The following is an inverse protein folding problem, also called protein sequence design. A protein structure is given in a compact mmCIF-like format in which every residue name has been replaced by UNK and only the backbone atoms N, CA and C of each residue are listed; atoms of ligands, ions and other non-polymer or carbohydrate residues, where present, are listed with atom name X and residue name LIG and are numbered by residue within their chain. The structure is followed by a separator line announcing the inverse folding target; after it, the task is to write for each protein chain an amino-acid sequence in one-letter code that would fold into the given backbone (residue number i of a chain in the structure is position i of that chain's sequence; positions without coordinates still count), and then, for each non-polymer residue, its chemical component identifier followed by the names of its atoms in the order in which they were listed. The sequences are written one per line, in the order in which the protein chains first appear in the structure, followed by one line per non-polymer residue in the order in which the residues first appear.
data_IF_979239979258
#
_entry.id   IF_979239979258
#
_cell.length_a   1.000
_cell.length_b   1.000
_cell.length_c   1.000
_cell.angle_alpha   90.00
_cell.angle_beta   90.00
_cell.angle_gamma   90.00
#
_symmetry.space_group_name_H-M   'P 1'
#
loop_
_entity.id
_entity.type
_entity.pdbx_description
1 polymer ?
#
# COMPACT_ATOMS: atom_id res chain seq x y z
N UNK A 1 -24.29 -21.76 3.52
CA UNK A 1 -22.98 -22.58 3.09
C UNK A 1 -23.05 -20.64 1.88
N UNK A 2 -21.90 -19.53 2.72
CA UNK A 2 -21.46 -18.45 1.74
C UNK A 2 -20.47 -19.28 0.87
N UNK A 3 -20.13 -18.82 -0.44
CA UNK A 3 -19.25 -19.64 -1.11
C UNK A 3 -18.67 -17.76 -1.67
N UNK A 4 -17.46 -17.07 -1.10
CA UNK A 4 -16.95 -16.09 -1.48
C UNK A 4 -16.20 -16.72 -3.20
N UNK A 5 -15.85 -15.13 -3.78
CA UNK A 5 -15.38 -15.68 -5.18
C UNK A 5 -13.92 -16.26 -4.81
N UNK A 6 -12.91 -16.87 -5.81
CA UNK A 6 -11.90 -17.15 -5.70
C UNK A 6 -11.11 -15.95 -6.64
N UNK A 7 -11.44 -15.11 -7.03
CA UNK A 7 -10.86 -14.26 -7.72
C UNK A 7 -10.84 -12.95 -6.82
N UNK A 8 -10.19 -12.19 -6.80
CA UNK A 8 -9.67 -10.67 -6.03
C UNK A 8 -10.62 -9.51 -6.68
N UNK A 9 -10.66 -10.06 -7.83
CA UNK A 9 -11.28 -8.72 -8.45
C UNK A 9 -13.04 -9.81 -9.37
N UNK A 10 -14.07 -9.19 -8.60
CA UNK A 10 -15.20 -9.68 -8.97
C UNK A 10 -15.82 -8.10 -9.99
N UNK A 11 -16.13 -8.67 -11.10
CA UNK A 11 -16.34 -7.28 -12.34
C UNK A 11 -17.87 -7.67 -12.49
N UNK A 12 -18.99 -6.90 -12.88
CA UNK A 12 -19.94 -6.96 -13.14
C UNK A 12 -19.79 -6.72 -14.71
N UNK A 13 -20.95 -7.38 -15.39
CA UNK A 13 -20.66 -7.20 -16.98
C UNK A 13 -20.75 -6.02 -17.60
N UNK A 14 -20.85 -5.13 -17.00
CA UNK A 14 -21.33 -3.57 -17.27
C UNK A 14 -20.17 -3.13 -17.36
N UNK A 15 -19.30 -3.33 -15.89
CA UNK A 15 -18.01 -2.91 -15.51
C UNK A 15 -16.85 -3.49 -16.01
N UNK A 16 -17.16 -4.77 -16.37
CA UNK A 16 -15.66 -5.40 -17.83
C UNK A 16 -16.48 -5.00 -19.14
N UNK A 17 -17.63 -4.81 -19.56
CA UNK A 17 -17.74 -4.02 -21.30
C UNK A 17 -17.23 -2.63 -21.01
N UNK A 18 -17.69 -2.08 -20.22
CA UNK A 18 -17.00 -0.54 -20.15
C UNK A 18 -15.29 -0.47 -19.75
N UNK A 19 -14.92 -1.24 -19.05
CA UNK A 19 -13.58 -1.43 -18.97
C UNK A 19 -12.86 -1.72 -20.27
N UNK A 20 -13.45 -2.88 -20.40
CA UNK A 20 -12.99 -3.70 -21.89
C UNK A 20 -12.89 -2.18 -23.52
N UNK A 21 -13.89 -1.88 -23.07
CA UNK A 21 -13.91 -0.21 -24.21
C UNK A 21 -12.78 0.49 -24.08
N UNK A 22 -12.89 1.15 -22.70
CA UNK A 22 -11.53 2.17 -22.38
C UNK A 22 -9.96 1.57 -22.80
N UNK A 23 -9.73 0.13 -22.24
CA UNK A 23 -8.51 -0.33 -22.35
C UNK A 23 -8.57 -0.31 -24.17
N UNK A 24 -9.27 -0.90 -24.91
CA UNK A 24 -9.40 -0.66 -26.57
C UNK A 24 -8.86 0.49 -26.92
N UNK A 25 -9.52 1.55 -26.67
CA UNK A 25 -9.70 2.79 -26.75
C UNK A 25 -7.91 3.23 -26.76
N UNK A 26 -7.79 3.45 -25.68
CA UNK A 26 -6.70 3.92 -25.24
C UNK A 26 -5.28 2.94 -25.93
N UNK A 27 -5.68 1.91 -25.85
CA UNK A 27 -4.41 1.25 -26.38
C UNK A 27 -4.65 1.63 -27.73
N UNK A 28 -5.21 1.30 -28.64
CA UNK A 28 -5.25 2.10 -29.91
C UNK A 28 -4.55 3.31 -29.90
N UNK A 29 -5.08 4.53 -29.10
CA UNK A 29 -4.51 5.29 -29.37
C UNK A 29 -3.09 5.69 -29.05
N UNK A 30 -2.38 4.94 -27.85
CA UNK A 30 -1.34 5.17 -27.51
C UNK A 30 -0.74 4.29 -28.47
N UNK A 31 -1.03 3.29 -29.40
CA UNK A 31 -0.29 2.47 -30.34
C UNK A 31 0.01 3.68 -31.69
N UNK A 32 -1.25 3.93 -31.84
CA UNK A 32 -0.93 5.19 -33.11
C UNK A 32 0.12 6.05 -32.59
N UNK A 33 -0.06 7.14 -31.57
CA UNK A 33 0.93 7.85 -30.86
C UNK A 33 2.19 7.33 -30.92
N UNK A 34 2.45 5.89 -30.85
CA UNK A 34 3.78 5.71 -30.84
C UNK A 34 4.42 5.37 -32.14
N UNK A 35 3.29 4.90 -33.42
CA UNK A 35 3.87 5.03 -34.97
C UNK A 35 4.26 6.46 -35.21
N UNK A 36 3.51 7.19 -35.25
CA UNK A 36 4.05 8.59 -35.78
C UNK A 36 5.14 8.97 -34.78
N UNK A 37 6.02 8.64 -33.65
CA UNK A 37 6.93 8.90 -32.94
C UNK A 37 7.95 8.02 -33.40
N UNK A 38 7.76 7.19 -34.64
CA UNK A 38 8.72 6.41 -34.91
C UNK A 38 9.08 5.27 -34.00
N UNK A 39 8.25 5.01 -32.48
CA UNK A 39 8.50 3.89 -31.85
C UNK A 39 7.95 2.45 -32.37
N UNK A 40 7.92 1.61 -33.19
CA UNK A 40 7.56 1.18 -33.92
C UNK A 40 7.19 -0.22 -33.10
N UNK A 41 8.52 -0.65 -31.62
CA UNK A 41 8.41 -1.88 -31.53
C UNK A 41 7.50 -1.58 -29.78
N UNK A 42 7.39 -0.28 -29.40
CA UNK A 42 6.45 0.27 -28.63
C UNK A 42 4.56 0.21 -28.80
N UNK A 43 5.09 0.62 -29.94
CA UNK A 43 3.22 0.44 -31.04
C UNK A 43 3.31 -0.98 -30.56
N UNK A 44 3.93 -1.59 -31.22
CA UNK A 44 3.43 -3.45 -31.03
C UNK A 44 3.28 -4.19 -29.87
N UNK A 45 4.52 -3.71 -28.41
CA UNK A 45 3.92 -4.20 -27.50
C UNK A 45 2.77 -3.73 -26.75
N UNK A 46 2.55 -2.64 -26.76
CA UNK A 46 0.83 -1.95 -26.50
C UNK A 46 -0.19 -2.41 -27.24
N UNK A 47 0.18 -2.69 -28.65
CA UNK A 47 -1.02 -3.42 -29.27
C UNK A 47 -0.95 -5.13 -28.73
N UNK A 48 -0.21 -5.66 -28.39
CA UNK A 48 -0.29 -6.67 -28.47
C UNK A 48 -0.56 -7.05 -26.62
N UNK A 49 -0.25 -6.60 -25.92
CA UNK A 49 -0.40 -6.37 -24.87
C UNK A 49 -2.05 -6.63 -24.21
N UNK A 50 -2.67 -5.24 -24.89
CA UNK A 50 -4.07 -5.19 -24.88
C UNK A 50 -4.86 -6.09 -25.61
N UNK A 51 -4.55 -6.31 -26.83
CA UNK A 51 -5.14 -7.39 -27.20
C UNK A 51 -5.22 -8.68 -26.48
N UNK A 52 -3.97 -9.11 -26.22
CA UNK A 52 -4.24 -10.24 -25.26
C UNK A 52 -4.71 -10.47 -23.93
N UNK A 53 -4.81 -9.28 -23.55
CA UNK A 53 -5.31 -9.27 -22.29
C UNK A 53 -7.16 -8.97 -22.63
N UNK A 54 -7.51 -8.47 -23.31
CA UNK A 54 -8.87 -8.31 -23.98
C UNK A 54 -9.30 -10.12 -24.48
N UNK A 55 -8.41 -11.12 -24.86
CA UNK A 55 -8.81 -12.13 -25.33
C UNK A 55 -8.96 -12.94 -23.96
N UNK A 56 -7.72 -12.53 -22.94
CA UNK A 56 -7.87 -13.86 -22.10
C UNK A 56 -9.01 -13.20 -20.86
N UNK A 57 -9.54 -12.22 -20.65
CA UNK A 57 -10.64 -11.82 -20.39
C UNK A 57 -12.52 -12.20 -20.48
N UNK A 58 -12.35 -12.05 -21.75
CA UNK A 58 -13.15 -12.61 -22.71
C UNK A 58 -13.42 -14.10 -22.92
N UNK A 59 -12.54 -14.83 -23.04
CA UNK A 59 -12.43 -16.38 -23.28
C UNK A 59 -12.14 -17.29 -22.13
N UNK A 60 -11.13 -16.80 -21.28
CA UNK A 60 -10.96 -17.54 -20.16
C UNK A 60 -11.25 -17.59 -18.58
N UNK A 61 -12.23 -16.14 -18.60
CA UNK A 61 -13.24 -16.98 -17.26
C UNK A 61 -12.58 -16.91 -15.66
N UNK A 62 -11.16 -15.99 -15.97
CA UNK A 62 -10.31 -15.95 -14.61
C UNK A 62 -9.59 -15.83 -13.82
N UNK A 63 -8.37 -15.96 -15.11
CA UNK A 63 -7.26 -16.15 -14.37
C UNK A 63 -6.20 -15.06 -14.56
N UNK A 64 -6.93 -14.06 -14.97
CA UNK A 64 -6.24 -12.58 -15.54
C UNK A 64 -5.80 -11.42 -14.36
N UNK A 65 -4.34 -11.02 -14.63
CA UNK A 65 -4.18 -10.16 -13.44
C UNK A 65 -4.59 -8.86 -14.12
N UNK A 66 -5.87 -9.34 -13.82
CA UNK A 66 -7.06 -7.76 -14.02
C UNK A 66 -7.01 -6.93 -12.87
N UNK A 67 -6.22 -6.96 -12.15
CA UNK A 67 -6.22 -5.49 -10.80
C UNK A 67 -4.56 -4.90 -11.45
N UNK A 68 -4.11 -5.15 -12.36
CA UNK A 68 -3.44 -4.45 -13.19
C UNK A 68 -4.15 -3.43 -14.03
N UNK A 69 -5.39 -3.69 -14.21
CA UNK A 69 -5.98 -2.65 -15.07
C UNK A 69 -7.07 -2.26 -14.14
N UNK A 70 -7.26 -2.50 -13.08
CA UNK A 70 -8.31 -1.92 -12.18
C UNK A 70 -8.75 -0.75 -12.28
N UNK A 71 -7.57 0.47 -12.62
CA UNK A 71 -8.74 1.59 -13.00
C UNK A 71 -9.35 2.27 -14.24
N UNK A 72 -9.43 1.15 -14.67
CA UNK A 72 -10.57 0.79 -16.27
C UNK A 72 -11.73 0.23 -15.49
N UNK A 73 -11.89 -0.77 -14.62
CA UNK A 73 -13.34 -1.16 -13.86
C UNK A 73 -13.43 -0.26 -13.03
N UNK A 74 -13.47 0.10 -12.28
CA UNK A 74 -13.67 0.83 -11.44
C UNK A 74 -13.07 2.21 -11.26
N UNK A 75 -13.84 3.10 -10.46
CA UNK A 75 -12.94 4.65 -10.25
C UNK A 75 -13.08 4.71 -9.07
N UNK A 76 -13.86 3.46 -8.15
CA UNK A 76 -13.97 3.29 -6.87
C UNK A 76 -13.09 2.30 -6.21
N UNK A 77 -11.88 3.11 -5.91
CA UNK A 77 -11.01 2.15 -4.84
C UNK A 77 -10.67 2.77 -3.79
N UNK A 78 -10.75 2.00 -2.93
CA UNK A 78 -10.36 2.22 -0.96
C UNK A 78 -8.84 1.96 -0.61
N UNK A 79 -8.46 2.01 0.19
CA UNK A 79 -7.14 2.11 1.05
C UNK A 79 -7.39 0.69 1.90
N UNK A 80 -6.29 0.37 2.19
CA UNK A 80 -6.38 -1.09 3.48
C UNK A 80 -7.13 -0.24 5.13
N UNK A 81 -7.37 0.86 5.24
CA UNK A 81 -7.78 1.35 6.20
C UNK A 81 -9.34 1.62 6.16
N UNK A 82 -10.06 1.71 5.01
CA UNK A 82 -11.08 1.48 4.98
C UNK A 82 -12.34 0.12 5.47
N UNK A 83 -11.19 -0.96 5.36
CA UNK A 83 -11.78 -1.83 6.05
C UNK A 83 -12.21 -2.00 8.02
N UNK A 84 -11.38 -1.01 8.32
CA UNK A 84 -11.29 -0.71 9.63
C UNK A 84 -12.50 0.41 9.99
N UNK A 85 -13.65 0.26 10.81
CA UNK A 85 -14.31 1.32 11.10
C UNK A 85 -13.42 2.62 12.15
N UNK A 86 -14.18 3.35 12.02
CA UNK A 86 -13.12 4.63 12.61
C UNK A 86 -13.06 4.93 13.59
N UNK A 87 -14.49 4.56 14.18
CA UNK A 87 -14.69 4.79 16.01
C UNK A 87 -14.11 3.84 16.66
N UNK A 88 -13.76 2.60 16.40
CA UNK A 88 -13.59 1.05 16.86
C UNK A 88 -12.25 0.99 16.45
N UNK A 89 -11.19 1.52 15.85
CA UNK A 89 -10.43 1.65 15.82
C UNK A 89 -9.47 2.74 15.76
N UNK A 90 -8.08 2.15 16.58
CA UNK A 90 -6.44 2.74 16.93
C UNK A 90 -5.54 2.63 15.98
N UNK A 91 -5.23 3.23 15.24
CA UNK A 91 -3.80 3.19 14.38
C UNK A 91 -2.80 3.83 15.00
N UNK A 92 -1.51 2.53 15.55
CA UNK A 92 -0.77 3.14 16.00
C UNK A 92 0.53 3.26 14.65
N UNK A 93 1.23 4.49 14.56
CA UNK A 93 2.58 5.06 13.88
C UNK A 93 3.40 4.49 14.43
N UNK A 94 4.39 3.55 14.17
CA UNK A 94 5.36 3.54 14.74
C UNK A 94 6.42 3.96 14.16
N UNK A 95 7.54 5.18 14.94
CA UNK A 95 8.55 6.32 13.92
C UNK A 95 7.77 7.32 12.49
N UNK A 96 6.48 7.68 13.12
CA UNK A 96 5.48 8.94 12.16
C UNK A 96 6.89 9.12 10.86
N UNK A 97 7.78 10.26 11.64
CA UNK A 97 8.86 11.19 10.11
C UNK A 97 9.06 9.59 9.11
N UNK A 98 9.43 8.60 10.17
CA UNK A 98 10.33 7.54 8.96
C UNK A 98 8.98 6.85 7.90
N UNK A 99 7.72 6.80 8.64
CA UNK A 99 7.16 6.39 7.32
C UNK A 99 6.32 7.10 6.56
N UNK A 100 6.26 8.42 6.87
CA UNK A 100 6.05 9.89 5.84
C UNK A 100 7.13 9.72 4.94
N UNK A 101 8.69 9.72 5.34
CA UNK A 101 9.99 9.33 3.99
C UNK A 101 9.85 8.37 3.60
N UNK A 102 9.25 6.91 4.19
CA UNK A 102 9.22 5.92 3.14
C UNK A 102 8.39 6.07 1.98
N UNK A 103 6.87 6.63 2.52
CA UNK A 103 5.60 6.49 1.74
C UNK A 103 6.23 7.31 0.34
N UNK A 104 6.73 8.52 0.84
CA UNK A 104 7.26 9.35 -0.16
C UNK A 104 8.15 8.84 -1.22
N UNK A 105 9.18 7.90 -0.68
CA UNK A 105 10.35 7.48 -1.42
C UNK A 105 9.48 6.61 -2.18
N UNK A 106 8.69 5.56 -1.89
CA UNK A 106 7.70 4.45 -2.80
C UNK A 106 6.81 4.85 -3.91
N UNK A 107 6.09 6.34 -3.23
CA UNK A 107 5.54 7.08 -4.12
C UNK A 107 6.43 7.64 -5.69
N UNK A 108 7.57 8.06 -5.47
CA UNK A 108 8.32 8.72 -6.25
C UNK A 108 8.96 7.34 -7.28
N UNK A 109 9.41 6.57 -6.23
CA UNK A 109 10.08 5.08 -7.34
C UNK A 109 8.54 4.35 -7.95
N UNK A 110 7.93 4.29 -7.58
CA UNK A 110 6.72 3.46 -8.37
C UNK A 110 6.28 4.48 -9.34
N UNK A 111 6.44 6.18 -9.20
CA UNK A 111 6.13 6.99 -10.04
C UNK A 111 7.05 6.88 -11.60
N UNK A 112 8.26 6.63 -11.22
CA UNK A 112 9.46 6.89 -11.84
C UNK A 112 9.03 5.21 -13.00
N UNK A 113 9.20 4.68 -12.09
CA UNK A 113 9.25 3.04 -12.56
C UNK A 113 8.15 2.70 -14.12
N UNK A 114 6.80 3.63 -13.13
CA UNK A 114 5.32 3.49 -14.06
C UNK A 114 5.66 4.18 -15.50
N UNK A 115 6.06 5.30 -15.35
CA UNK A 115 6.65 6.29 -16.71
C UNK A 115 7.61 5.36 -17.27
N UNK A 116 8.40 5.05 -16.73
CA UNK A 116 9.79 4.24 -17.75
C UNK A 116 8.68 3.11 -18.60
N UNK A 117 8.01 2.15 -17.70
CA UNK A 117 7.10 0.99 -18.29
C UNK A 117 6.55 1.75 -19.28
N UNK A 118 5.66 2.86 -19.23
CA UNK A 118 4.66 3.45 -20.49
C UNK A 118 5.55 4.03 -21.35
N UNK A 119 6.96 4.55 -21.16
CA UNK A 119 7.51 4.79 -22.13
C UNK A 119 8.39 3.88 -23.14
N UNK A 120 8.08 2.47 -22.54
CA UNK A 120 8.78 1.33 -23.28
C UNK A 120 7.10 0.77 -24.01
N UNK A 121 6.05 1.27 -23.36
CA UNK A 121 4.91 0.27 -24.29
C UNK A 121 4.42 -1.03 -23.30
N UNK A 122 4.89 -0.87 -22.32
CA UNK A 122 4.79 -2.55 -21.53
C UNK A 122 3.56 -1.81 -20.30
N UNK A 123 2.74 -0.68 -20.64
CA UNK A 123 1.96 -0.17 -19.98
C UNK A 123 0.53 0.73 -20.66
N UNK A 124 -0.34 0.95 -20.24
CA UNK A 124 -1.70 1.88 -20.38
C UNK A 124 -1.24 3.24 -19.53
N UNK A 125 -1.35 4.05 -20.09
CA UNK A 125 -1.99 5.57 -19.36
C UNK A 125 -2.70 5.31 -17.83
N UNK A 126 -3.84 4.73 -18.13
CA UNK A 126 -4.75 4.19 -16.89
C UNK A 126 -3.86 3.65 -15.43
N UNK A 127 -3.22 2.38 -15.48
CA UNK A 127 -2.59 1.89 -15.06
C UNK A 127 -1.62 2.70 -13.84
N UNK A 128 -1.29 3.69 -14.61
CA UNK A 128 -0.32 4.53 -13.61
C UNK A 128 -0.98 5.12 -12.28
N UNK A 129 -2.57 4.75 -11.68
CA UNK A 129 -3.31 5.49 -11.12
C UNK A 129 -3.40 4.23 -10.21
N UNK A 130 -2.60 3.24 -9.94
CA UNK A 130 -2.84 2.25 -9.07
C UNK A 130 -2.30 2.15 -7.98
N UNK A 131 -1.36 3.36 -7.35
CA UNK A 131 -0.90 4.21 -6.01
C UNK A 131 -2.17 5.02 -5.45
N UNK A 132 -2.53 4.89 -3.62
CA UNK A 132 -2.26 6.12 -3.26
C UNK A 132 -1.36 6.57 -2.70
N UNK A 133 -1.60 8.03 -3.08
CA UNK A 133 -0.37 8.93 -2.44
C UNK A 133 -0.21 8.63 -1.41
N UNK A 134 1.02 9.35 -0.62
CA UNK A 134 1.56 9.35 0.67
C UNK A 134 0.68 10.67 1.62
N UNK A 135 0.56 11.53 0.64
CA UNK A 135 -0.69 12.66 0.62
C UNK A 135 -2.14 12.22 1.08
N UNK A 136 -2.70 11.63 0.31
CA UNK A 136 -3.98 11.00 0.50
C UNK A 136 -3.89 9.72 1.71
N UNK A 137 -3.09 8.80 1.86
CA UNK A 137 -3.26 8.27 2.98
C UNK A 137 -2.88 8.92 4.48
N UNK A 138 -2.34 10.20 4.52
CA UNK A 138 -1.70 11.04 5.77
C UNK A 138 -3.07 11.42 5.94
N UNK A 139 -4.08 12.13 4.88
CA UNK A 139 -5.54 12.64 5.28
C UNK A 139 -6.43 11.74 5.66
N UNK A 140 -6.12 10.43 5.03
CA UNK A 140 -7.07 9.52 5.92
C UNK A 140 -6.83 9.05 7.42
N UNK A 141 -5.61 8.90 7.42
CA UNK A 141 -5.02 8.90 8.86
C UNK A 141 -5.28 10.11 9.86
N UNK A 142 -5.36 11.28 9.73
CA UNK A 142 -6.14 12.44 10.18
C UNK A 142 -7.25 12.46 10.20
N UNK A 143 -7.94 11.45 9.96
CA UNK A 143 -9.68 11.48 10.18
C UNK A 143 -9.54 10.47 11.15
N UNK A 144 -8.64 9.49 11.72
CA UNK A 144 -8.54 8.63 12.53
C UNK A 144 -8.16 8.49 13.73
N UNK A 145 -8.54 8.01 15.14
CA UNK A 145 -7.77 8.21 15.95
C UNK A 145 -6.14 7.68 16.15
N UNK A 146 -5.45 8.09 15.70
CA UNK A 146 -3.79 8.06 15.98
C UNK A 146 -3.22 8.28 17.18
N UNK A 147 -2.02 7.41 17.43
CA UNK A 147 -0.83 6.81 18.60
C UNK A 147 0.40 7.07 17.58
N UNK A 148 1.24 8.09 18.08
CA UNK A 148 2.45 8.00 17.23
C UNK A 148 2.70 7.75 18.58
N UNK A 149 4.00 6.56 17.89
CA UNK A 149 5.25 6.15 18.36
C UNK A 149 6.82 6.79 18.12
N UNK A 150 7.60 7.23 19.00
CA UNK A 150 8.99 7.87 18.27
C UNK A 150 9.64 7.46 19.73
N UNK A 151 11.23 7.14 19.18
CA UNK A 151 12.45 6.86 19.70
C UNK A 151 12.83 8.53 20.13
N UNK A 152 12.75 9.15 19.50
CA UNK A 152 12.93 10.64 19.73
C UNK A 152 11.98 11.80 19.55
N UNK A 153 12.09 13.05 20.21
CA UNK A 153 11.30 13.75 20.43
C UNK A 153 11.70 14.56 19.08
N UNK A 154 10.75 14.72 18.03
CA UNK A 154 10.74 14.76 16.74
C UNK A 154 9.33 16.15 16.23
N UNK A 155 9.58 16.94 15.34
CA UNK A 155 8.58 17.89 15.30
C UNK A 155 8.10 17.22 13.88
N UNK A 156 6.91 17.02 14.30
CA UNK A 156 5.66 16.73 13.49
C UNK A 156 5.33 17.55 12.77
N UNK A 157 5.20 17.96 11.18
CA UNK A 157 4.52 18.51 10.57
C UNK A 157 3.17 18.57 9.70
N UNK A 158 3.36 16.99 9.36
CA UNK A 158 2.15 16.33 8.78
C UNK A 158 0.91 15.94 9.46
N UNK A 159 1.10 15.81 10.72
CA UNK A 159 0.21 15.51 12.08
C UNK A 159 -0.37 16.59 13.24
N UNK A 160 -1.68 16.76 13.28
CA UNK A 160 -1.76 17.73 14.42
C UNK A 160 -2.00 16.83 15.88
N UNK A 161 -1.12 17.04 16.43
CA UNK A 161 -0.63 16.40 17.75
C UNK A 161 -1.67 16.90 18.85
N UNK A 162 -2.11 15.96 19.44
CA UNK A 162 -3.30 16.89 20.49
C UNK A 162 -2.69 16.62 22.07
N UNK A 163 -1.61 15.78 22.10
CA UNK A 163 -1.20 15.36 23.52
C UNK A 163 0.37 14.58 22.88
N UNK A 164 1.49 14.71 24.36
CA UNK A 164 2.44 14.23 24.23
C UNK A 164 2.34 13.46 25.47
N UNK A 165 2.95 12.34 25.33
CA UNK A 165 3.22 11.65 26.97
C UNK A 165 5.07 11.21 26.62
N UNK A 166 5.68 11.40 27.74
CA UNK A 166 7.29 11.23 27.34
C UNK A 166 7.80 9.83 28.59
N UNK A 167 8.26 8.57 27.90
CA UNK A 167 8.20 7.39 28.73
C UNK A 167 9.42 7.16 28.92
N UNK A 168 10.22 7.48 30.36
CA UNK A 168 11.24 7.05 30.23
C UNK A 168 11.81 5.58 30.48
N UNK A 169 12.70 5.39 29.69
CA UNK A 169 12.77 3.31 29.34
C UNK A 169 14.59 3.87 29.76
N UNK A 170 14.98 2.74 30.61
CA UNK A 170 15.90 2.21 30.93
C UNK A 170 16.59 1.11 29.98
N UNK A 171 17.60 0.39 29.46
CA UNK A 171 18.19 -0.55 29.31
C UNK A 171 18.43 -1.88 30.63
N UNK A 172 17.80 -2.72 30.69
CA UNK A 172 17.94 -3.65 31.53
C UNK A 172 19.92 -4.60 30.76
N UNK A 173 19.97 -5.15 32.31
CA UNK A 173 21.35 -5.57 32.20
C UNK A 173 21.62 -6.82 30.99
N UNK A 174 22.50 -6.87 30.08
CA UNK A 174 22.71 -8.17 29.33
C UNK A 174 22.87 -9.65 30.47
N UNK A 175 21.84 -10.47 29.92
CA UNK A 175 21.71 -11.46 30.71
C UNK A 175 22.84 -12.74 30.29
N UNK A 176 23.02 -12.42 28.91
CA UNK A 176 24.00 -13.44 28.34
C UNK A 176 24.04 -15.13 28.78
N UNK A 177 22.24 -15.71 28.47
CA UNK A 177 21.68 -16.52 29.07
C UNK A 177 22.05 -17.06 30.13
N UNK A 178 22.72 -15.91 30.98
CA UNK A 178 22.22 -16.16 32.63
C UNK A 178 20.99 -16.13 33.06
N UNK A 179 20.28 -17.63 33.79
CA UNK A 179 19.12 -17.60 34.32
C UNK A 179 19.49 -17.11 35.67
N UNK A 180 20.22 -16.88 36.21
CA UNK A 180 20.40 -17.15 37.74
C UNK A 180 20.30 -15.19 37.72
N UNK A 181 21.08 -14.67 37.01
CA UNK A 181 21.45 -12.93 36.77
C UNK A 181 19.72 -12.47 36.94
N UNK A 182 19.00 -13.38 35.65
CA UNK A 182 17.68 -13.13 35.41
C UNK A 182 16.64 -12.85 36.82
N UNK A 183 16.90 -14.09 36.93
CA UNK A 183 15.82 -14.20 38.49
C UNK A 183 15.81 -13.48 39.58
N UNK A 184 17.44 -13.15 39.75
CA UNK A 184 17.85 -12.08 40.66
C UNK A 184 17.81 -10.67 40.21
N UNK A 185 16.93 -10.31 39.32
CA UNK A 185 17.03 -8.70 38.95
C UNK A 185 15.68 -9.15 38.82
N UNK A 186 14.39 -9.57 38.41
CA UNK A 186 13.12 -10.10 38.63
C UNK A 186 13.01 -9.86 39.95
N UNK A 187 13.26 -11.00 40.74
CA UNK A 187 13.09 -10.58 42.02
C UNK A 187 13.45 -9.26 42.85
N UNK A 188 14.18 -8.30 42.81
CA UNK A 188 15.02 -7.37 42.84
C UNK A 188 13.85 -5.89 42.34
N UNK A 189 13.42 -6.53 41.35
CA UNK A 189 12.08 -5.45 40.53
C UNK A 189 10.71 -5.42 41.30
N UNK A 190 10.88 -6.99 41.56
CA UNK A 190 9.34 -6.82 42.06
C UNK A 190 9.15 -7.00 43.68
N UNK A 191 10.51 -6.88 44.27
CA UNK A 191 10.68 -6.48 45.93
C UNK A 191 10.38 -4.65 46.06
N UNK A 192 10.61 -4.13 45.00
CA UNK A 192 10.69 -2.73 44.63
C UNK A 192 9.40 -2.44 44.21
N UNK A 193 8.28 -3.09 43.99
CA UNK A 193 7.19 -2.66 43.20
C UNK A 193 6.63 -2.53 42.22
N UNK A 194 7.80 -3.22 40.87
CA UNK A 194 7.63 -3.19 39.96
C UNK A 194 6.55 -4.02 39.20
N UNK A 195 5.99 -3.75 38.23
CA UNK A 195 5.05 -4.78 37.77
C UNK A 195 6.21 -5.64 36.47
N UNK A 196 6.26 -6.77 36.85
CA UNK A 196 7.35 -7.22 36.19
C UNK A 196 6.50 -8.16 34.72
N UNK A 197 6.88 -7.38 33.69
CA UNK A 197 6.41 -8.82 32.38
C UNK A 197 7.26 -9.27 31.43
N UNK A 198 7.31 -9.98 30.88
CA UNK A 198 8.12 -11.19 30.02
C UNK A 198 7.39 -11.53 28.87
N UNK A 199 8.09 -10.72 28.26
CA UNK A 199 7.88 -11.57 26.57
C UNK A 199 9.13 -12.11 25.66
N UNK A 200 8.27 -13.44 25.41
CA UNK A 200 8.63 -13.78 24.89
C UNK A 200 8.54 -14.38 23.53
N UNK A 201 9.43 -14.40 22.04
CA UNK A 201 9.03 -14.30 21.18
C UNK A 201 9.69 -15.82 20.37
#
# INVERSE_FOLDING_TARGET
IVVYPAAELVLTKAQQEAGLKQITAEGKRLSEQYRKEMKTEEAYRVKTATEGFIEELTEGGGSVDADVYLSYFTDQTVSLLSYFEKEDTVVFLDELQRCVEKGNVTEKEFSESMKQRLEKGYILPGQMKALFTCRQILAELSSRKCVGLASLETKEKDFEIKARFAVSTRSVNPYNSSFELLVKDLKRYKEKGYRVILLSG
#
